data_IF_038776878697
#
_entry.id   IF_038776878697
#
_cell.length_a   1.000
_cell.length_b   1.000
_cell.length_c   1.000
_cell.angle_alpha   90.00
_cell.angle_beta   90.00
_cell.angle_gamma   90.00
#
_symmetry.space_group_name_H-M   'P 1'
#
loop_
_entity.id
_entity.type
_entity.pdbx_description
1 polymer ?
#
# COMPACT_ATOMS: atom_id res chain seq x y z
N UNK A 1 -35.50 10.70 39.58
CA UNK A 1 -34.23 9.81 38.90
C UNK A 1 -35.18 10.11 37.42
N UNK A 2 -33.77 10.03 36.37
CA UNK A 2 -34.03 10.41 34.92
C UNK A 2 -34.60 9.75 34.06
N UNK A 3 -35.90 9.91 32.79
CA UNK A 3 -36.47 9.28 31.92
C UNK A 3 -36.24 9.85 31.06
N UNK A 4 -35.92 9.23 29.90
CA UNK A 4 -36.24 9.57 28.62
C UNK A 4 -34.89 10.24 27.78
N UNK A 5 -33.87 9.53 27.39
CA UNK A 5 -33.03 10.08 26.11
C UNK A 5 -33.56 9.51 24.95
N UNK A 6 -34.48 10.80 24.40
CA UNK A 6 -35.44 10.45 23.33
C UNK A 6 -35.68 11.54 22.41
N UNK A 7 -34.90 12.44 22.32
CA UNK A 7 -34.56 13.91 21.38
C UNK A 7 -33.88 14.20 20.95
N UNK A 8 -32.54 13.58 21.40
CA UNK A 8 -30.96 13.67 21.22
C UNK A 8 -31.10 13.09 19.53
N UNK A 9 -30.67 13.91 18.09
CA UNK A 9 -30.40 13.18 16.90
C UNK A 9 -29.34 13.13 17.20
N UNK A 10 -28.57 12.04 16.75
CA UNK A 10 -27.12 11.44 16.35
C UNK A 10 -26.43 11.99 14.58
N UNK A 11 -25.86 12.19 14.69
CA UNK A 11 -24.63 12.30 13.37
C UNK A 11 -25.07 11.14 12.68
N UNK A 12 -25.07 11.19 11.29
CA UNK A 12 -25.23 9.87 10.71
C UNK A 12 -24.01 9.63 10.49
N UNK A 13 -23.76 8.29 10.17
CA UNK A 13 -22.49 7.83 10.18
C UNK A 13 -21.28 8.62 8.82
N UNK A 14 -20.23 8.30 8.58
CA UNK A 14 -19.38 9.26 7.99
C UNK A 14 -19.68 10.61 8.23
N UNK A 15 -20.34 11.19 9.32
CA UNK A 15 -20.42 12.26 9.69
C UNK A 15 -19.75 12.45 11.25
N UNK A 16 -19.25 13.18 11.81
CA UNK A 16 -18.89 13.61 13.52
C UNK A 16 -18.91 14.84 13.69
N UNK A 17 -19.65 14.71 15.34
CA UNK A 17 -19.57 16.24 15.67
C UNK A 17 -18.82 16.70 17.33
N UNK A 18 -18.01 17.25 17.68
CA UNK A 18 -17.25 17.88 18.79
C UNK A 18 -18.25 18.25 19.86
N UNK A 19 -18.97 19.27 19.51
CA UNK A 19 -20.05 20.44 20.06
C UNK A 19 -21.04 19.14 20.69
N UNK A 20 -21.67 20.35 21.80
CA UNK A 20 -22.42 19.80 22.99
C UNK A 20 -24.06 21.06 22.77
N UNK A 21 -24.58 20.64 22.96
CA UNK A 21 -26.30 21.31 23.39
C UNK A 21 -26.75 21.84 21.61
N UNK A 22 -25.87 21.24 19.98
CA UNK A 22 -26.54 21.62 19.18
C UNK A 22 -27.93 20.71 18.92
N UNK A 23 -28.53 22.43 18.07
CA UNK A 23 -30.13 22.42 17.78
C UNK A 23 -30.15 21.79 16.51
N UNK A 24 -29.76 21.58 15.72
CA UNK A 24 -29.39 21.10 14.20
C UNK A 24 -28.66 20.22 13.87
N UNK A 25 -28.66 19.26 12.88
CA UNK A 25 -27.69 18.56 11.90
C UNK A 25 -26.34 19.15 11.50
N UNK A 26 -26.61 20.61 11.33
CA UNK A 26 -25.61 21.29 10.39
C UNK A 26 -24.75 21.46 11.94
N UNK A 27 -24.28 21.04 12.76
CA UNK A 27 -22.77 20.65 13.30
C UNK A 27 -22.05 19.56 12.65
N UNK A 28 -22.80 18.27 11.87
CA UNK A 28 -22.50 17.17 11.97
C UNK A 28 -21.34 17.81 10.57
N UNK A 29 -20.21 17.42 11.16
CA UNK A 29 -18.66 17.55 9.50
C UNK A 29 -18.90 15.94 9.46
N UNK A 30 -18.69 16.45 7.77
CA UNK A 30 -18.27 15.32 7.08
C UNK A 30 -16.97 14.56 7.28
N UNK A 31 -16.89 13.22 7.40
CA UNK A 31 -15.44 13.18 7.40
C UNK A 31 -14.39 13.11 5.89
N UNK A 32 -12.97 13.82 6.17
CA UNK A 32 -12.59 13.68 5.08
C UNK A 32 -12.18 12.80 4.40
N UNK A 33 -11.76 13.12 3.01
CA UNK A 33 -10.80 11.66 2.49
C UNK A 33 -9.63 11.40 3.18
N UNK A 34 -10.02 10.18 3.66
CA UNK A 34 -9.14 9.10 3.99
C UNK A 34 -9.32 8.90 5.43
N UNK A 35 -10.29 9.51 5.64
CA UNK A 35 -10.76 8.98 7.15
C UNK A 35 -12.36 8.37 6.88
N UNK A 36 -13.22 7.88 7.68
CA UNK A 36 -14.71 6.88 7.94
C UNK A 36 -14.95 7.15 9.36
N UNK A 37 -16.08 7.08 9.74
CA UNK A 37 -16.67 6.88 10.63
C UNK A 37 -18.54 6.02 10.29
N UNK A 38 -18.10 4.95 10.84
CA UNK A 38 -19.29 3.96 11.54
C UNK A 38 -20.31 3.83 11.67
N UNK A 39 -20.03 4.57 13.42
CA UNK A 39 -21.30 4.29 14.03
C UNK A 39 -22.11 5.66 13.96
N UNK A 40 -22.89 6.05 13.56
CA UNK A 40 -24.03 7.40 14.26
C UNK A 40 -23.31 7.93 15.88
N UNK A 41 -23.41 8.87 16.00
CA UNK A 41 -23.10 9.93 16.99
C UNK A 41 -21.10 9.83 17.10
N UNK A 42 -21.17 9.61 16.32
CA UNK A 42 -19.54 9.59 16.54
C UNK A 42 -18.63 11.27 17.18
N UNK A 43 -17.79 10.85 17.30
CA UNK A 43 -17.11 12.66 17.76
C UNK A 43 -16.40 12.71 16.66
N UNK A 44 -15.78 11.71 16.65
CA UNK A 44 -14.35 11.84 15.71
C UNK A 44 -14.58 10.66 13.77
N UNK A 45 -14.02 11.35 13.63
CA UNK A 45 -13.68 10.23 12.34
C UNK A 45 -12.40 9.59 12.25
N UNK A 46 -12.70 8.14 12.35
CA UNK A 46 -11.16 7.24 12.38
C UNK A 46 -10.28 7.89 10.59
N UNK A 47 -9.18 7.36 10.83
CA UNK A 47 -8.11 7.52 9.58
C UNK A 47 -8.28 6.02 8.86
N UNK A 48 -8.00 5.97 8.01
CA UNK A 48 -7.25 4.83 7.16
C UNK A 48 -6.25 4.63 7.60
N UNK A 49 -5.97 3.35 8.21
CA UNK A 49 -4.07 2.78 8.34
C UNK A 49 -3.30 3.48 7.36
N UNK A 50 -1.81 3.38 7.78
CA UNK A 50 -1.45 3.33 6.98
C UNK A 50 -1.24 1.92 5.76
N UNK A 51 -0.48 2.18 4.70
CA UNK A 51 -0.12 0.90 3.77
C UNK A 51 -2.26 1.16 2.87
N UNK A 52 -3.16 1.85 3.32
CA UNK A 52 -4.14 2.26 2.58
C UNK A 52 -4.79 3.77 2.64
N UNK A 53 -5.50 4.01 1.48
CA UNK A 53 -5.92 5.20 1.49
C UNK A 53 -7.39 5.98 1.23
N UNK A 54 -8.65 6.42 1.22
CA UNK A 54 -9.96 6.71 0.72
C UNK A 54 -9.85 8.07 0.30
N UNK A 55 -10.76 7.94 -1.33
CA UNK A 55 -10.89 9.12 -1.94
C UNK A 55 -12.31 9.32 -1.42
N UNK A 56 -13.03 8.84 -1.04
CA UNK A 56 -14.49 8.98 -0.49
C UNK A 56 -14.61 10.21 0.47
N UNK A 57 -15.27 10.80 0.39
CA UNK A 57 -15.60 11.99 1.59
C UNK A 57 -16.63 11.52 2.54
N UNK A 58 -17.31 11.47 3.48
CA UNK A 58 -18.42 11.00 4.10
C UNK A 58 -18.30 9.37 5.00
N UNK A 59 -17.39 9.03 4.43
CA UNK A 59 -17.15 7.58 3.96
C UNK A 59 -17.69 6.46 5.54
N UNK A 60 -18.78 6.38 5.55
CA UNK A 60 -19.38 5.36 6.46
C UNK A 60 -18.88 3.84 7.37
N UNK A 61 -18.08 3.55 6.30
CA UNK A 61 -17.49 2.38 6.73
C UNK A 61 -15.68 2.49 6.38
N UNK A 62 -15.07 1.75 6.93
CA UNK A 62 -13.83 1.08 6.61
C UNK A 62 -13.48 0.79 5.69
N UNK A 63 -14.49 0.15 4.67
CA UNK A 63 -14.19 -0.70 3.26
C UNK A 63 -14.05 0.41 2.14
N UNK A 64 -14.13 1.48 2.37
CA UNK A 64 -13.87 2.93 1.45
C UNK A 64 -12.31 3.29 1.80
N UNK A 65 -11.41 2.65 2.69
CA UNK A 65 -10.06 2.54 3.11
C UNK A 65 -9.42 1.34 1.66
N UNK A 66 -8.80 1.64 0.41
CA UNK A 66 -8.66 0.68 -0.22
C UNK A 66 -6.75 0.52 -0.32
N UNK A 67 -6.05 -0.40 -0.28
CA UNK A 67 -4.68 -0.97 0.04
C UNK A 67 -4.02 -0.18 -1.20
N UNK A 68 -2.94 0.31 -0.83
CA UNK A 68 -1.57 0.47 -2.09
C UNK A 68 -1.18 -1.22 -2.23
N UNK A 69 -1.47 -0.84 -3.45
CA UNK A 69 -0.84 -2.29 -4.35
C UNK A 69 0.30 -3.01 -4.14
N UNK A 70 0.26 -4.26 -5.19
CA UNK A 70 1.97 -5.25 -4.64
C UNK A 70 2.79 -3.79 -5.58
N UNK A 71 3.79 -3.90 -5.11
CA UNK A 71 5.27 -3.31 -5.23
C UNK A 71 4.90 -1.76 -4.45
N UNK A 72 3.89 -1.48 -4.07
CA UNK A 72 4.17 0.37 -3.34
C UNK A 72 3.62 -0.38 -1.72
N UNK A 73 3.95 0.83 -1.08
CA UNK A 73 3.79 1.08 0.34
C UNK A 73 3.39 2.32 0.95
N UNK A 74 2.84 2.96 2.20
CA UNK A 74 2.51 3.85 2.64
C UNK A 74 2.56 3.75 3.65
N UNK A 75 3.37 5.12 4.44
CA UNK A 75 3.89 5.37 5.66
C UNK A 75 2.40 6.20 6.39
N UNK A 76 1.58 6.72 5.40
CA UNK A 76 0.87 8.02 5.98
C UNK A 76 -0.48 7.50 6.38
N UNK A 77 -0.87 7.57 7.26
CA UNK A 77 -2.35 7.18 8.04
C UNK A 77 -3.06 8.46 7.28
N UNK A 78 -4.21 8.09 6.85
CA UNK A 78 -5.56 9.44 6.49
C UNK A 78 -5.06 9.53 5.20
N UNK A 79 -4.55 9.03 4.31
CA UNK A 79 -4.34 9.07 3.21
C UNK A 79 -5.41 9.15 1.89
N UNK A 80 -5.16 10.63 1.76
CA UNK A 80 -6.88 10.99 0.76
C UNK A 80 -6.78 10.17 -0.67
N UNK A 81 -5.35 9.69 -1.22
CA UNK A 81 -5.87 9.40 -2.56
C UNK A 81 -3.88 8.23 -2.63
N UNK A 82 -4.27 7.55 -3.59
CA UNK A 82 -2.73 6.69 -3.98
C UNK A 82 -1.94 6.90 -4.60
N UNK A 83 -1.83 8.62 -4.19
CA UNK A 83 -0.03 8.84 -4.75
C UNK A 83 0.80 9.11 -4.02
N UNK A 84 0.29 8.48 -2.25
CA UNK A 84 0.93 8.65 -0.88
C UNK A 84 1.70 6.75 -1.06
N UNK A 85 1.16 6.49 -2.13
CA UNK A 85 2.11 4.88 -2.18
C UNK A 85 3.15 4.90 -2.86
N UNK A 86 4.07 5.18 -2.15
CA UNK A 86 5.56 5.03 -2.63
C UNK A 86 5.63 3.63 -3.16
N UNK A 87 6.48 3.96 -3.87
CA UNK A 87 6.49 2.36 -5.12
C UNK A 87 8.13 1.85 -4.66
N UNK A 88 8.39 0.46 -4.46
CA UNK A 88 9.52 -0.18 -4.08
C UNK A 88 10.25 0.27 -5.25
N UNK A 89 11.71 0.32 -5.32
CA UNK A 89 12.77 1.10 -6.28
C UNK A 89 12.87 -0.12 -7.16
N UNK A 90 13.32 0.11 -8.47
CA UNK A 90 14.03 -0.70 -9.37
C UNK A 90 15.40 -1.48 -8.74
N UNK A 91 15.02 -2.60 -8.95
CA UNK A 91 15.67 -3.97 -8.28
C UNK A 91 15.31 -4.46 -7.11
N UNK A 92 14.01 -3.96 -6.47
CA UNK A 92 13.16 -4.36 -5.59
C UNK A 92 11.86 -4.70 -6.22
N UNK A 93 11.18 -5.76 -5.45
CA UNK A 93 9.89 -6.22 -5.84
C UNK A 93 8.96 -6.40 -4.13
N UNK A 94 7.58 -5.73 -4.55
CA UNK A 94 6.77 -6.56 -3.27
C UNK A 94 5.53 -7.51 -3.35
N UNK A 95 5.16 -8.24 -3.58
CA UNK A 95 3.72 -8.95 -3.89
C UNK A 95 2.74 -8.28 -2.52
N UNK A 96 2.81 -7.94 -1.43
CA UNK A 96 1.77 -7.72 -0.81
C UNK A 96 1.15 -5.97 -1.04
N UNK A 97 -0.32 -6.27 -0.76
CA UNK A 97 -0.68 -5.33 -1.20
C UNK A 97 -1.13 -4.57 0.51
N UNK A 98 -0.83 -2.96 0.67
CA UNK A 98 -1.64 -2.42 1.64
C UNK A 98 -0.30 -2.52 2.81
N UNK A 99 0.61 -2.68 2.46
CA UNK A 99 2.30 -2.21 3.06
C UNK A 99 2.27 -1.03 4.15
N UNK A 100 2.23 -1.07 5.00
CA UNK A 100 2.39 0.29 5.90
C UNK A 100 3.62 0.60 5.84
N UNK A 101 4.92 0.20 5.16
CA UNK A 101 6.72 0.42 5.35
C UNK A 101 6.96 -0.14 4.11
N UNK A 102 8.40 0.39 3.85
CA UNK A 102 9.32 -0.02 2.63
C UNK A 102 10.08 -1.37 3.01
N UNK A 103 10.01 -1.96 4.07
CA UNK A 103 10.61 -3.23 4.55
C UNK A 103 10.13 -4.63 3.91
N UNK A 104 8.30 -4.39 2.63
CA UNK A 104 8.31 -5.06 2.29
C UNK A 104 8.65 -5.22 1.22
N UNK A 105 9.73 -4.32 0.62
CA UNK A 105 10.51 -4.28 -0.65
C UNK A 105 11.83 -5.48 -0.25
N UNK A 106 11.71 -6.20 -1.57
CA UNK A 106 12.08 -7.59 -0.93
C UNK A 106 13.32 -7.17 -2.41
N UNK A 107 15.00 -7.35 -1.75
CA UNK A 107 15.54 -7.29 -2.93
C UNK A 107 15.14 -8.43 -4.11
N UNK A 108 15.94 -7.78 -5.07
CA UNK A 108 15.57 -9.19 -6.28
C UNK A 108 17.40 -10.63 -6.17
N UNK A 109 17.34 -11.42 -6.18
CA UNK A 109 18.24 -12.18 -5.67
C UNK A 109 18.94 -12.58 -7.06
N UNK A 110 20.28 -13.00 -6.65
CA UNK A 110 21.25 -13.15 -8.07
C UNK A 110 20.43 -14.03 -8.72
N UNK A 111 20.78 -13.54 -10.43
CA UNK A 111 20.27 -14.47 -11.39
C UNK A 111 19.07 -13.75 -11.65
N UNK A 112 18.49 -13.12 -11.25
CA UNK A 112 17.59 -11.76 -11.39
C UNK A 112 17.39 -10.42 -11.12
N UNK A 113 16.47 -9.60 -11.76
CA UNK A 113 16.46 -8.12 -11.78
C UNK A 113 14.94 -7.52 -11.97
N UNK A 114 15.04 -6.45 -11.73
CA UNK A 114 13.46 -5.50 -11.95
C UNK A 114 13.68 -4.32 -12.62
N UNK A 115 13.47 -3.97 -13.71
CA UNK A 115 13.39 -2.71 -14.05
C UNK A 115 12.54 -1.47 -13.76
N UNK A 116 12.16 -2.12 -13.00
CA UNK A 116 10.38 -0.73 -13.04
C UNK A 116 10.49 -0.72 -11.60
N UNK A 117 10.06 0.84 -11.27
CA UNK A 117 10.08 0.83 -9.60
C UNK A 117 8.63 0.06 -9.44
N UNK A 118 8.21 -0.04 -8.90
CA UNK A 118 6.67 -1.27 -8.18
C UNK A 118 6.49 -2.19 -8.81
N UNK A 119 7.15 -2.88 -8.70
CA UNK A 119 7.65 -4.58 -9.08
C UNK A 119 7.32 -5.27 -8.31
N UNK A 120 6.47 -6.55 -8.94
CA UNK A 120 5.52 -7.07 -8.28
C UNK A 120 6.41 -7.99 -7.83
N UNK A 121 7.31 -8.77 -8.91
CA UNK A 121 8.13 -10.34 -8.97
C UNK A 121 9.38 -9.26 -9.33
N UNK A 122 10.68 -10.16 -9.40
CA UNK A 122 11.84 -10.12 -10.24
C UNK A 122 11.55 -10.61 -11.76
N UNK A 123 12.39 -10.31 -12.65
CA UNK A 123 12.46 -11.09 -13.92
C UNK A 123 13.56 -12.25 -13.68
N UNK A 124 13.47 -12.91 -14.44
CA UNK A 124 14.91 -14.04 -13.99
C UNK A 124 15.56 -13.72 -14.98
N UNK A 125 17.01 -13.67 -15.35
CA UNK A 125 18.06 -13.45 -16.61
C UNK A 125 18.15 -15.17 -17.07
N UNK A 126 17.70 -15.13 -18.79
CA UNK A 126 17.11 -16.25 -19.32
C UNK A 126 18.50 -17.09 -19.62
N UNK A 127 18.17 -18.11 -19.67
CA UNK A 127 19.04 -19.20 -19.78
C UNK A 127 20.09 -19.11 -20.60
N UNK A 128 21.47 -19.44 -20.41
CA UNK A 128 22.59 -18.91 -21.26
C UNK A 128 23.27 -17.91 -20.71
N UNK A 129 22.52 -17.31 -19.46
CA UNK A 129 22.44 -15.89 -18.96
C UNK A 129 23.00 -16.32 -17.26
N UNK A 130 23.84 -15.62 -16.57
CA UNK A 130 24.20 -15.56 -14.92
C UNK A 130 23.93 -14.00 -14.54
N UNK A 131 23.53 -13.87 -12.99
CA UNK A 131 23.94 -12.36 -12.70
C UNK A 131 24.67 -12.55 -11.18
N UNK A 132 25.49 -12.30 -10.92
CA UNK A 132 25.84 -12.20 -9.24
C UNK A 132 25.35 -11.17 -8.60
N UNK A 133 24.24 -10.16 -9.27
CA UNK A 133 23.99 -8.85 -8.84
C UNK A 133 22.96 -8.68 -7.85
N UNK A 134 22.70 -8.55 -6.64
CA UNK A 134 21.88 -8.52 -5.80
C UNK A 134 21.18 -7.39 -6.01
N UNK A 135 19.99 -7.33 -6.27
CA UNK A 135 19.15 -6.03 -6.30
C UNK A 135 19.25 -5.36 -7.33
N UNK A 136 19.76 -6.08 -8.72
CA UNK A 136 19.93 -5.73 -10.24
C UNK A 136 18.76 -5.21 -10.76
N UNK A 137 18.83 -3.83 -11.39
CA UNK A 137 17.42 -3.01 -11.52
C UNK A 137 17.95 -2.81 -12.72
N UNK A 138 18.79 -3.73 -14.17
CA UNK A 138 18.79 -3.75 -14.97
C UNK A 138 19.12 -5.41 -15.75
N UNK A 139 18.24 -5.73 -16.44
CA UNK A 139 18.30 -7.10 -17.72
C UNK A 139 20.35 -6.41 -17.94
N UNK A 140 20.80 -5.77 -18.17
CA UNK A 140 22.29 -5.59 -18.54
C UNK A 140 23.14 -6.57 -17.39
N UNK A 141 22.76 -6.30 -16.35
CA UNK A 141 23.70 -7.25 -15.30
C UNK A 141 23.59 -8.59 -15.43
N UNK A 142 23.05 -9.83 -16.44
CA UNK A 142 23.03 -10.67 -16.91
C UNK A 142 23.73 -10.53 -18.40
N UNK A 143 24.71 -11.27 -17.54
CA UNK A 143 25.66 -11.57 -18.61
C UNK A 143 25.84 -13.18 -19.19
N UNK A 144 26.32 -13.43 -20.21
CA UNK A 144 25.89 -14.61 -20.52
C UNK A 144 27.34 -15.47 -20.12
N UNK A 145 26.73 -16.88 -20.43
CA UNK A 145 28.19 -18.10 -19.64
C UNK A 145 29.25 -17.79 -20.46
N UNK A 146 30.75 -18.29 -19.87
CA UNK A 146 31.82 -18.26 -20.48
C UNK A 146 32.10 -19.19 -21.08
N UNK A 147 33.50 -19.23 -22.02
CA UNK A 147 33.66 -20.20 -23.02
C UNK A 147 33.58 -21.17 -22.27
N UNK A 148 32.93 -22.24 -22.72
CA UNK A 148 32.98 -23.76 -22.38
C UNK A 148 32.29 -24.06 -21.33
N UNK A 149 31.29 -23.50 -20.91
CA UNK A 149 29.88 -23.32 -20.16
C UNK A 149 28.82 -23.03 -20.48
N UNK A 150 27.66 -23.36 -20.08
CA UNK A 150 26.20 -23.39 -20.11
C UNK A 150 25.07 -23.17 -18.73
N UNK A 151 24.04 -22.41 -18.76
CA UNK A 151 23.03 -22.70 -18.38
C UNK A 151 21.91 -23.01 -19.30
N UNK A 152 21.12 -24.40 -18.29
CA UNK A 152 19.78 -24.32 -19.36
C UNK A 152 18.36 -23.88 -18.26
N UNK A 153 18.49 -23.19 -17.22
CA UNK A 153 17.64 -22.56 -16.74
C UNK A 153 18.03 -21.63 -16.49
N UNK A 154 16.72 -20.71 -16.25
CA UNK A 154 16.78 -19.15 -16.10
C UNK A 154 17.24 -18.88 -14.73
N UNK A 155 17.66 -17.72 -14.28
CA UNK A 155 17.85 -17.41 -12.92
C UNK A 155 19.29 -17.81 -12.36
N UNK A 156 20.20 -18.20 -13.50
CA UNK A 156 21.87 -18.52 -12.64
C UNK A 156 21.95 -17.24 -12.12
N UNK A 157 22.63 -17.73 -10.83
CA UNK A 157 22.92 -17.36 -10.13
C UNK A 157 24.97 -16.58 -10.27
N UNK A 158 25.30 -17.34 -10.86
CA UNK A 158 26.80 -18.20 -11.51
C UNK A 158 27.06 -18.45 -12.52
N UNK A 159 28.33 -18.71 -12.89
CA UNK A 159 28.78 -18.92 -14.36
C UNK A 159 29.22 -20.62 -14.24
N UNK A 160 28.57 -21.50 -13.64
CA UNK A 160 28.98 -22.51 -13.15
C UNK A 160 30.64 -23.54 -13.80
N UNK A 161 31.64 -24.02 -13.28
CA UNK A 161 31.99 -24.87 -14.08
C UNK A 161 31.59 -25.95 -14.09
#
# INVERSE_FOLDING_TARGET
>A
GASNASTCSYCAAGTFSTGTGAESDSVCSTCVAGSYSTASGANQCELCSAGLFSTVKGAASISTCTPCFAGTFSIVAGASNASTCSYCAAGTFSTGTGAESDSVCSTCVAGSYSTASGANQCELCSAGLFSTVKGAASISTCTPCFAGTFSIVAGASNAST
#
